data_IF_700309538436
#
_entry.id   IF_700309538436
#
_cell.length_a   1.000
_cell.length_b   1.000
_cell.length_c   1.000
_cell.angle_alpha   90.00
_cell.angle_beta   90.00
_cell.angle_gamma   90.00
#
_symmetry.space_group_name_H-M   'P 1'
#
loop_
_entity.id
_entity.type
_entity.pdbx_description
1 polymer ?
#
# COMPACT_ATOMS: atom_id res chain seq x y z
N UNK A 1 -47.74 -14.07 -95.00
CA UNK A 1 -47.07 -14.47 -94.12
C UNK A 1 -45.65 -14.79 -94.53
N UNK A 2 -44.64 -14.12 -94.34
CA UNK A 2 -43.30 -14.41 -94.74
C UNK A 2 -42.78 -13.18 -93.56
N UNK A 3 -41.94 -13.54 -92.60
CA UNK A 3 -41.13 -12.44 -92.24
C UNK A 3 -40.50 -12.87 -90.51
N UNK A 4 -40.97 -13.70 -89.84
CA UNK A 4 -40.97 -13.95 -88.83
C UNK A 4 -39.54 -15.07 -88.37
N UNK A 5 -38.86 -15.82 -89.50
CA UNK A 5 -38.01 -16.71 -89.65
C UNK A 5 -36.27 -15.99 -89.40
N UNK A 6 -36.20 -14.53 -90.21
CA UNK A 6 -34.60 -14.03 -90.10
C UNK A 6 -34.58 -13.29 -88.91
N UNK A 7 -35.36 -12.87 -87.40
CA UNK A 7 -35.22 -12.21 -86.28
C UNK A 7 -34.71 -13.57 -85.16
N UNK A 8 -34.95 -14.10 -84.87
CA UNK A 8 -34.35 -15.31 -84.39
C UNK A 8 -33.42 -15.75 -84.42
N UNK A 9 -32.90 -15.78 -86.02
CA UNK A 9 -31.37 -16.68 -86.08
C UNK A 9 -30.65 -15.81 -85.91
N UNK A 10 -30.58 -13.55 -86.02
CA UNK A 10 -29.92 -12.89 -85.50
C UNK A 10 -29.32 -12.47 -84.09
N UNK A 11 -30.45 -12.81 -83.48
CA UNK A 11 -30.61 -12.49 -81.78
C UNK A 11 -29.69 -14.05 -80.70
N UNK A 12 -29.94 -14.95 -81.75
CA UNK A 12 -28.74 -16.50 -81.35
C UNK A 12 -27.12 -16.36 -81.44
N UNK A 13 -27.02 -15.37 -82.66
CA UNK A 13 -25.74 -15.07 -82.67
C UNK A 13 -24.94 -13.53 -81.87
N UNK A 14 -26.30 -13.06 -81.42
CA UNK A 14 -26.05 -12.10 -80.26
C UNK A 14 -25.47 -12.30 -78.97
N UNK A 15 -26.01 -13.76 -78.71
CA UNK A 15 -26.27 -14.53 -77.54
C UNK A 15 -25.10 -15.09 -77.14
N UNK A 16 -24.19 -15.84 -78.17
CA UNK A 16 -23.06 -16.38 -78.17
C UNK A 16 -21.78 -15.84 -77.90
N UNK A 17 -21.68 -14.48 -78.51
CA UNK A 17 -20.97 -13.32 -78.30
C UNK A 17 -20.12 -13.25 -76.59
N UNK A 18 -21.55 -12.81 -76.26
CA UNK A 18 -21.40 -12.37 -74.42
C UNK A 18 -21.01 -13.41 -73.84
N UNK A 19 -20.52 -14.59 -74.17
CA UNK A 19 -20.20 -15.70 -72.79
C UNK A 19 -19.14 -16.00 -73.22
N UNK A 20 -17.64 -15.78 -73.87
CA UNK A 20 -16.74 -15.67 -74.24
C UNK A 20 -15.49 -14.46 -73.69
N UNK A 21 -15.86 -13.84 -72.93
CA UNK A 21 -15.43 -12.86 -72.26
C UNK A 21 -15.02 -12.59 -70.77
N UNK A 22 -14.92 -13.78 -69.75
CA UNK A 22 -14.13 -14.56 -68.43
C UNK A 22 -13.67 -15.20 -68.57
N UNK A 23 -12.58 -15.33 -69.17
CA UNK A 23 -11.52 -16.24 -68.93
C UNK A 23 -9.96 -15.23 -68.28
N UNK A 24 -10.18 -14.37 -67.98
CA UNK A 24 -8.76 -13.54 -67.21
C UNK A 24 -8.34 -14.62 -66.16
N UNK A 25 -7.40 -14.79 -66.83
CA UNK A 25 -6.12 -15.54 -65.23
C UNK A 25 -5.88 -14.41 -64.89
N UNK A 26 -6.08 -13.77 -64.00
CA UNK A 26 -5.77 -12.99 -62.71
C UNK A 26 -4.21 -13.47 -62.37
N UNK A 27 -3.73 -13.34 -62.95
CA UNK A 27 -2.13 -13.62 -63.11
C UNK A 27 -1.98 -12.85 -61.51
N UNK A 28 -1.96 -13.99 -60.37
CA UNK A 28 -1.87 -13.47 -58.84
C UNK A 28 -0.45 -12.47 -59.29
N UNK A 29 -0.59 -11.44 -59.22
CA UNK A 29 0.75 -10.40 -59.13
C UNK A 29 1.26 -11.13 -57.93
N UNK A 30 2.17 -12.13 -57.76
CA UNK A 30 3.15 -12.48 -57.04
C UNK A 30 3.85 -10.99 -55.81
N UNK A 31 3.45 -10.14 -55.52
CA UNK A 31 3.26 -9.19 -54.92
C UNK A 31 3.31 -9.25 -53.61
N UNK A 32 4.67 -9.75 -52.88
CA UNK A 32 4.55 -10.11 -51.35
C UNK A 32 3.84 -9.61 -50.71
N UNK A 33 3.34 -10.34 -49.79
CA UNK A 33 2.28 -9.28 -48.84
C UNK A 33 3.00 -8.65 -47.81
N UNK A 34 2.51 -7.36 -47.43
CA UNK A 34 3.49 -6.28 -46.54
C UNK A 34 2.71 -7.23 -45.32
N UNK A 35 4.00 -7.22 -44.41
CA UNK A 35 3.76 -7.64 -43.23
C UNK A 35 4.66 -6.61 -41.95
N UNK A 36 3.59 -6.60 -40.97
CA UNK A 36 4.37 -5.25 -39.71
C UNK A 36 5.58 -6.80 -38.91
N UNK A 37 6.62 -5.91 -39.20
CA UNK A 37 7.71 -6.86 -38.64
C UNK A 37 8.18 -5.76 -37.25
N UNK A 38 8.41 -6.44 -36.05
CA UNK A 38 9.89 -5.98 -35.26
C UNK A 38 10.66 -6.51 -34.42
N UNK A 39 12.03 -6.25 -34.46
CA UNK A 39 13.04 -7.04 -33.29
C UNK A 39 12.61 -7.50 -31.86
N UNK A 40 12.29 -8.12 -31.55
CA UNK A 40 11.95 -8.48 -29.91
C UNK A 40 12.75 -7.47 -29.17
N UNK A 41 12.23 -6.44 -28.36
CA UNK A 41 12.17 -5.13 -28.14
C UNK A 41 13.62 -5.62 -26.66
N UNK A 42 14.40 -4.86 -26.46
CA UNK A 42 15.30 -5.04 -25.06
C UNK A 42 14.25 -4.54 -24.10
N UNK A 43 13.15 -5.07 -24.20
CA UNK A 43 12.53 -5.10 -23.08
C UNK A 43 12.64 -5.40 -21.71
N UNK A 44 13.94 -4.52 -21.12
CA UNK A 44 13.38 -5.09 -19.32
C UNK A 44 12.25 -5.07 -19.20
N UNK A 45 11.35 -5.78 -19.59
CA UNK A 45 9.91 -5.80 -18.93
C UNK A 45 9.92 -6.31 -17.36
N UNK A 46 10.64 -5.04 -17.05
CA UNK A 46 10.10 -4.79 -15.66
C UNK A 46 8.14 -4.76 -15.73
N UNK A 47 8.01 -6.45 -15.36
CA UNK A 47 6.31 -6.42 -14.77
C UNK A 47 6.70 -6.62 -13.62
N UNK A 48 5.93 -4.56 -13.19
CA UNK A 48 6.20 -4.06 -11.94
C UNK A 48 4.48 -4.73 -11.61
N UNK A 49 4.42 -5.24 -10.51
CA UNK A 49 3.29 -5.55 -10.60
C UNK A 49 2.37 -4.96 -9.69
N UNK A 50 1.72 -3.80 -9.93
CA UNK A 50 1.02 -2.85 -9.51
C UNK A 50 -0.10 -2.92 -8.62
N UNK A 51 0.37 -2.48 -7.18
CA UNK A 51 -0.56 -3.21 -6.26
C UNK A 51 -1.25 -1.98 -6.02
N UNK A 52 -2.86 -1.61 -5.81
CA UNK A 52 -3.89 0.08 -5.14
C UNK A 52 -3.84 -0.31 -3.49
N UNK A 53 -3.71 0.98 -3.25
CA UNK A 53 -3.00 1.02 -1.38
C UNK A 53 -3.58 2.13 -1.28
N UNK A 54 -3.50 2.85 -0.01
CA UNK A 54 -3.78 3.89 0.73
C UNK A 54 -2.49 4.63 1.85
N UNK A 55 -2.38 5.31 1.87
CA UNK A 55 -1.66 6.33 2.61
C UNK A 55 -1.60 6.59 4.10
N UNK A 56 -1.12 5.80 4.98
CA UNK A 56 -1.21 5.74 6.10
C UNK A 56 0.21 6.61 6.85
N UNK A 57 -0.09 7.06 8.07
CA UNK A 57 0.97 7.60 9.09
C UNK A 57 1.89 6.46 9.19
N UNK A 58 2.81 6.11 9.82
CA UNK A 58 3.93 5.09 10.22
C UNK A 58 3.30 4.86 11.72
N UNK A 59 3.00 5.78 12.13
CA UNK A 59 2.62 5.47 13.58
C UNK A 59 1.00 6.48 14.12
N UNK A 60 0.19 5.31 14.27
CA UNK A 60 -0.90 5.62 14.46
C UNK A 60 -1.08 5.34 15.70
N UNK A 61 -1.77 6.41 16.23
CA UNK A 61 -2.39 5.86 17.95
C UNK A 61 -3.75 6.13 18.02
N UNK A 62 -4.19 4.97 18.85
CA UNK A 62 -5.67 5.68 19.66
C UNK A 62 -5.77 5.69 20.78
N UNK A 63 -6.45 6.87 20.75
CA UNK A 63 -6.61 8.10 22.01
C UNK A 63 -7.48 7.68 22.56
N UNK A 64 -7.57 7.40 23.78
CA UNK A 64 -8.66 6.93 25.12
C UNK A 64 -8.31 7.53 26.21
N UNK A 65 -9.46 7.63 26.97
CA UNK A 65 -9.17 8.24 28.80
C UNK A 65 -8.85 6.83 29.19
N UNK A 66 -8.36 6.83 30.14
CA UNK A 66 -7.76 6.11 31.39
C UNK A 66 -8.66 5.35 32.16
N UNK A 67 -9.85 6.54 31.87
CA UNK A 67 -11.39 6.36 33.16
C UNK A 67 -12.59 6.80 32.29
N UNK A 68 -13.46 6.15 32.77
CA UNK A 68 -14.97 6.39 32.17
C UNK A 68 -15.42 8.28 32.72
N UNK A 69 -15.98 7.99 32.13
CA UNK A 69 -17.07 9.93 32.28
C UNK A 69 -17.90 10.37 31.12
N UNK A 70 -18.19 11.62 31.67
CA UNK A 70 -19.32 12.19 30.38
C UNK A 70 -18.33 13.37 29.79
N UNK A 71 -18.32 13.34 28.35
CA UNK A 71 -17.38 14.28 27.85
C UNK A 71 -18.03 15.19 27.52
N UNK A 72 -16.80 16.28 28.68
CA UNK A 72 -17.70 17.84 28.94
C UNK A 72 -17.36 18.30 27.48
N UNK A 73 -15.92 18.61 27.28
CA UNK A 73 -15.65 19.37 25.93
C UNK A 73 -14.32 18.61 25.08
N UNK A 74 -14.52 19.35 23.70
CA UNK A 74 -13.58 18.80 23.17
C UNK A 74 -12.95 19.74 22.13
N UNK A 75 -11.58 20.11 22.10
CA UNK A 75 -10.27 21.17 22.13
C UNK A 75 -10.33 21.41 20.55
N UNK A 76 -10.80 20.06 19.90
CA UNK A 76 -9.75 19.90 18.44
C UNK A 76 -10.45 19.06 17.55
N UNK A 77 -10.36 19.54 16.40
CA UNK A 77 -11.32 18.72 15.27
C UNK A 77 -10.41 18.05 14.43
N UNK A 78 -11.40 17.12 13.79
CA UNK A 78 -10.58 16.10 12.61
C UNK A 78 -9.79 17.27 11.58
N UNK A 79 -8.63 16.96 11.23
CA UNK A 79 -7.68 17.75 10.48
C UNK A 79 -6.62 18.50 11.80
N UNK A 80 -7.03 18.71 12.67
CA UNK A 80 -6.15 19.46 13.12
C UNK A 80 -5.22 19.44 14.07
N UNK A 81 -4.43 19.93 13.38
CA UNK A 81 -2.37 19.80 13.84
C UNK A 81 -2.71 19.80 15.47
N UNK A 82 -1.49 19.06 16.48
CA UNK A 82 -1.33 19.33 17.77
C UNK A 82 -0.09 18.63 18.19
N UNK A 83 0.25 19.31 19.21
CA UNK A 83 1.63 19.04 19.89
C UNK A 83 2.01 18.09 20.88
N UNK A 84 2.67 17.40 21.24
CA UNK A 84 2.82 16.86 22.34
C UNK A 84 2.47 17.50 23.53
N UNK A 85 1.49 16.81 24.52
CA UNK A 85 0.65 17.66 25.94
C UNK A 85 -0.36 18.19 25.74
N UNK A 86 -0.69 18.52 24.09
CA UNK A 86 -1.70 19.46 24.29
C UNK A 86 -3.28 18.84 24.71
N UNK A 87 -3.94 19.44 25.06
CA UNK A 87 -5.18 18.77 25.57
C UNK A 87 -6.32 18.31 24.40
N UNK A 88 -6.82 17.44 24.22
CA UNK A 88 -7.87 17.53 23.04
C UNK A 88 -8.93 17.17 23.37
N UNK A 89 -9.45 16.80 24.70
CA UNK A 89 -10.93 16.51 24.94
C UNK A 89 -10.82 16.83 27.07
N UNK A 90 -11.30 16.70 27.22
CA UNK A 90 -11.61 16.81 29.00
C UNK A 90 -12.97 16.06 28.82
N UNK A 91 -13.46 15.41 30.36
CA UNK A 91 -14.18 14.46 30.86
C UNK A 91 -14.27 15.91 32.01
N UNK A 92 -15.86 15.14 32.70
CA UNK A 92 -16.29 16.24 33.65
C UNK A 92 -15.66 15.94 34.73
N UNK A 93 -14.41 16.55 35.26
CA UNK A 93 -13.71 15.92 36.52
C UNK A 93 -14.44 16.27 37.64
N UNK A 94 -15.35 16.88 38.10
CA UNK A 94 -16.17 17.41 39.37
C UNK A 94 -16.28 15.90 40.50
N UNK A 95 -16.74 14.81 40.29
CA UNK A 95 -16.37 14.32 41.51
C UNK A 95 -14.62 13.38 41.86
N UNK A 96 -13.73 13.80 40.79
CA UNK A 96 -12.71 13.32 41.00
C UNK A 96 -11.70 14.41 41.48
N UNK A 97 -12.18 15.71 41.32
CA UNK A 97 -11.34 17.02 42.11
C UNK A 97 -11.93 17.02 43.31
N UNK A 98 -13.06 16.63 44.09
CA UNK A 98 -13.70 16.83 45.05
C UNK A 98 -13.54 15.43 45.93
N UNK A 99 -12.63 14.51 45.46
CA UNK A 99 -12.26 12.86 45.94
C UNK A 99 -10.79 13.70 46.16
N UNK A 100 -10.15 14.25 45.09
CA UNK A 100 -8.52 14.87 44.95
C UNK A 100 -8.57 15.71 46.47
N UNK A 101 -9.49 16.36 46.81
CA UNK A 101 -9.08 17.63 47.62
C UNK A 101 -9.62 17.20 48.86
N UNK A 102 -10.57 16.20 49.16
CA UNK A 102 -10.80 15.32 50.37
C UNK A 102 -9.33 14.57 50.78
N UNK A 103 -9.00 13.69 50.02
CA UNK A 103 -7.37 13.29 50.07
C UNK A 103 -6.32 13.94 50.45
N UNK A 104 -6.03 15.38 50.04
CA UNK A 104 -5.55 16.97 50.59
C UNK A 104 -5.56 16.98 52.26
N UNK A 105 -7.35 16.69 51.89
CA UNK A 105 -7.45 17.73 53.33
C UNK A 105 -6.99 16.49 54.55
N UNK A 106 -6.92 14.74 53.91
CA UNK A 106 -6.52 14.03 55.26
C UNK A 106 -5.05 13.74 55.51
N UNK A 107 -4.30 13.87 54.21
CA UNK A 107 -2.83 13.97 54.71
C UNK A 107 -2.62 14.87 55.29
N UNK A 108 -3.26 16.60 54.96
CA UNK A 108 -3.06 17.64 55.95
C UNK A 108 -3.22 17.38 57.19
N UNK A 109 -4.48 16.64 57.61
CA UNK A 109 -4.18 15.97 59.28
C UNK A 109 -3.69 15.47 59.47
N UNK A 110 -2.97 13.89 58.56
CA UNK A 110 -2.07 13.19 59.66
C UNK A 110 -0.69 14.20 59.46
N UNK A 111 -0.30 14.61 58.44
CA UNK A 111 0.81 15.83 58.86
C UNK A 111 1.04 16.51 60.14
N UNK A 112 -0.36 17.21 60.20
CA UNK A 112 0.07 17.55 61.73
C UNK A 112 0.09 17.04 63.01
N UNK A 113 -0.26 15.42 63.13
CA UNK A 113 -0.56 14.75 64.29
C UNK A 113 0.56 14.06 64.33
N UNK A 114 1.42 14.31 62.71
CA UNK A 114 3.10 13.74 62.46
C UNK A 114 3.82 15.15 63.74
N UNK A 115 3.94 15.88 63.50
CA UNK A 115 4.42 17.61 63.65
C UNK A 115 4.03 17.47 65.31
N UNK A 116 2.71 16.87 65.92
CA UNK A 116 2.63 16.87 67.42
C UNK A 116 3.36 15.52 68.01
N UNK A 117 3.49 14.58 67.05
CA UNK A 117 4.04 13.67 68.15
C UNK A 117 5.82 13.45 67.48
N UNK A 118 6.03 14.27 66.70
CA UNK A 118 7.24 14.84 66.64
C UNK A 118 8.10 15.67 67.92
N UNK A 119 7.19 17.05 68.07
CA UNK A 119 7.34 17.34 68.86
C UNK A 119 6.85 17.06 70.26
N UNK A 120 6.47 16.16 71.02
CA UNK A 120 6.37 15.24 72.29
C UNK A 120 7.81 14.30 72.10
N UNK A 121 8.11 13.62 71.07
CA UNK A 121 9.13 12.79 71.04
C UNK A 121 10.94 13.10 71.66
N UNK A 122 10.75 15.11 70.54
CA UNK A 122 11.72 15.68 70.98
C UNK A 122 11.78 16.26 73.04
N UNK A 123 10.26 16.30 72.78
CA UNK A 123 10.32 16.97 74.33
C UNK A 123 10.66 15.28 75.25
N UNK A 124 10.63 14.43 75.23
CA UNK A 124 10.34 13.13 76.21
C UNK A 124 12.28 12.58 75.75
N UNK A 125 12.71 12.82 74.89
CA UNK A 125 13.98 12.13 74.07
C UNK A 125 14.94 13.44 74.98
N UNK A 126 15.01 15.04 75.74
CA UNK A 126 15.29 15.29 75.74
C UNK A 126 15.02 15.69 77.56
N UNK A 127 14.33 14.80 78.38
CA UNK A 127 13.66 14.66 79.61
C UNK A 127 14.30 13.16 80.02
N UNK A 128 14.80 12.68 78.91
CA UNK A 128 14.98 11.22 78.68
C UNK A 128 16.75 11.20 79.27
N UNK A 129 17.10 12.03 78.84
CA UNK A 129 18.71 12.31 78.93
C UNK A 129 19.14 13.19 80.05
N UNK A 130 18.07 13.85 80.77
CA UNK A 130 18.07 14.79 82.16
C UNK A 130 17.67 13.31 83.64
N UNK A 131 17.02 12.22 82.76
CA UNK A 131 16.91 11.01 83.91
C UNK A 131 15.41 11.78 84.56
N UNK A 132 14.64 12.41 84.27
CA UNK A 132 13.34 12.86 84.49
C UNK A 132 12.49 11.98 84.06
N UNK A 133 12.79 10.98 83.04
CA UNK A 133 11.14 9.95 82.82
C UNK A 133 12.21 8.85 82.30
N UNK A 134 11.42 7.79 82.24
CA UNK A 134 11.67 6.09 82.20
C UNK A 134 11.70 5.70 80.46
N UNK A 135 12.90 4.91 80.38
CA UNK A 135 13.25 4.62 78.89
C UNK A 135 11.97 4.22 78.03
N UNK A 136 10.86 3.34 79.11
CA UNK A 136 9.88 3.02 78.25
C UNK A 136 8.83 3.99 78.21
N UNK A 137 8.68 5.57 78.32
CA UNK A 137 8.13 6.93 78.22
C UNK A 137 8.65 7.01 77.13
N UNK A 138 9.94 6.99 76.34
CA UNK A 138 10.67 7.58 75.25
C UNK A 138 10.50 6.75 74.45
N UNK A 139 10.34 5.13 74.62
CA UNK A 139 10.04 4.24 73.40
C UNK A 139 8.78 4.52 73.54
N UNK A 140 7.37 4.83 74.32
CA UNK A 140 6.12 5.03 73.68
C UNK A 140 6.11 5.82 72.85
N UNK A 141 7.19 7.35 72.60
CA UNK A 141 6.40 8.11 72.21
C UNK A 141 7.36 8.05 70.52
N UNK A 142 8.19 7.00 70.77
CA UNK A 142 9.19 6.55 69.53
C UNK A 142 8.57 6.01 68.54
N UNK A 143 7.15 5.09 69.73
CA UNK A 143 6.21 4.55 68.67
C UNK A 143 5.46 5.07 68.50
N UNK A 144 4.74 6.10 68.94
CA UNK A 144 3.79 7.13 68.12
C UNK A 144 3.88 7.57 67.23
N UNK A 145 5.53 8.25 67.47
CA UNK A 145 5.73 8.99 65.80
C UNK A 145 6.37 7.98 64.92
N UNK A 146 6.57 6.69 64.65
CA UNK A 146 7.03 6.08 63.92
C UNK A 146 5.39 5.64 62.92
N UNK A 147 4.38 5.54 64.11
CA UNK A 147 3.04 5.37 63.67
C UNK A 147 2.21 6.27 62.89
N UNK A 148 2.51 7.58 63.26
CA UNK A 148 1.94 8.91 63.15
C UNK A 148 2.60 8.82 61.29
N UNK A 149 4.16 8.42 61.54
CA UNK A 149 4.94 8.56 60.26
C UNK A 149 4.74 7.68 59.03
N UNK A 150 4.13 6.56 59.39
CA UNK A 150 3.70 5.24 58.83
C UNK A 150 1.76 6.14 57.58
N UNK A 151 1.31 6.16 58.88
CA UNK A 151 0.16 7.24 58.53
C UNK A 151 0.06 8.04 57.36
N UNK A 152 0.85 9.27 57.74
CA UNK A 152 1.15 9.94 56.27
C UNK A 152 2.04 9.62 55.19
N UNK A 153 2.62 8.58 55.01
CA UNK A 153 2.77 7.73 54.17
C UNK A 153 1.90 6.92 53.55
N UNK A 154 1.06 6.84 53.81
CA UNK A 154 -0.12 5.69 53.47
C UNK A 154 -1.46 6.53 53.26
N UNK A 155 -1.64 8.12 53.76
CA UNK A 155 -2.44 9.16 53.00
C UNK A 155 -1.63 9.62 51.98
N UNK A 156 -0.63 10.00 51.91
CA UNK A 156 0.59 10.28 50.70
C UNK A 156 0.41 9.60 49.34
N UNK A 157 -0.06 8.31 49.40
CA UNK A 157 -0.07 7.19 48.03
C UNK A 157 -1.50 7.65 47.76
N UNK A 158 -2.39 7.63 48.77
CA UNK A 158 -4.10 7.36 48.17
C UNK A 158 -3.86 8.86 47.97
N UNK A 159 -3.49 10.35 48.20
CA UNK A 159 -3.65 11.35 47.60
C UNK A 159 -3.28 11.06 46.29
N UNK A 160 -1.83 10.49 45.88
CA UNK A 160 -1.33 10.48 45.02
C UNK A 160 -2.10 9.61 43.86
N UNK A 161 -2.64 8.93 44.26
CA UNK A 161 -4.01 8.09 43.60
C UNK A 161 -4.70 8.96 43.29
N UNK A 162 -5.94 9.51 43.95
CA UNK A 162 -6.95 10.49 44.03
C UNK A 162 -6.15 11.57 42.51
N UNK A 163 -4.95 12.30 43.41
CA UNK A 163 -4.37 13.14 42.02
C UNK A 163 -4.11 12.96 40.50
N UNK A 164 -3.73 11.52 40.75
CA UNK A 164 -3.45 11.19 39.12
C UNK A 164 -5.20 10.83 38.36
N UNK A 165 -6.17 10.38 39.05
CA UNK A 165 -7.05 9.74 38.47
C UNK A 165 -7.65 11.21 38.06
N UNK A 166 -7.95 12.14 38.85
CA UNK A 166 -8.62 14.01 38.16
C UNK A 166 -7.47 14.25 37.42
N UNK A 167 -6.20 13.68 36.78
CA UNK A 167 -4.83 14.20 35.72
C UNK A 167 -5.97 13.12 34.68
N UNK A 168 -6.33 12.05 34.74
CA UNK A 168 -7.05 11.30 33.47
C UNK A 168 -8.02 11.52 33.15
N UNK A 169 -9.05 12.54 33.22
CA UNK A 169 -10.06 13.26 33.06
C UNK A 169 -9.45 14.40 31.74
N UNK A 170 -8.31 14.60 31.71
CA UNK A 170 -7.68 15.51 30.48
C UNK A 170 -7.50 14.62 29.42
N UNK A 171 -7.44 13.92 28.45
CA UNK A 171 -7.13 13.47 27.04
C UNK A 171 -6.15 14.19 26.34
N UNK A 172 -4.51 14.05 26.35
CA UNK A 172 -3.71 14.96 26.01
C UNK A 172 -2.78 14.12 24.62
N UNK A 173 -2.02 14.85 23.52
CA UNK A 173 -1.47 14.24 22.77
C UNK A 173 -0.26 13.84 23.25
N UNK A 174 -0.06 12.25 23.18
CA UNK A 174 1.47 11.70 23.10
C UNK A 174 2.68 12.23 22.57
N UNK A 175 2.62 12.96 21.42
CA UNK A 175 3.13 13.21 20.32
C UNK A 175 2.51 14.22 19.20
N UNK A 176 3.59 14.89 17.97
CA UNK A 176 3.25 15.87 17.72
C UNK A 176 2.40 15.29 16.46
N UNK A 177 1.58 15.82 16.18
CA UNK A 177 0.63 14.94 14.76
C UNK A 177 -1.01 15.38 13.99
N UNK A 178 -1.69 14.88 13.59
CA UNK A 178 -2.78 15.25 13.37
C UNK A 178 -3.87 14.21 13.44
N UNK A 179 -5.11 15.20 14.34
CA UNK A 179 -6.07 13.99 14.08
C UNK A 179 -6.97 13.56 12.88
N UNK A 180 -6.49 12.36 12.73
CA UNK A 180 -6.86 11.51 11.45
C UNK A 180 -8.24 11.17 11.68
N UNK A 181 -9.18 10.83 12.72
CA UNK A 181 -10.54 10.62 13.10
C UNK A 181 -11.09 10.94 14.76
N UNK A 182 -12.28 10.94 14.65
CA UNK A 182 -13.26 11.49 15.48
C UNK A 182 -14.17 10.28 15.95
N UNK A 183 -14.19 9.56 16.90
CA UNK A 183 -15.21 8.76 17.36
C UNK A 183 -16.04 8.71 18.70
N UNK A 184 -16.04 10.26 19.48
CA UNK A 184 -16.88 10.65 20.16
C UNK A 184 -17.45 12.08 20.57
N UNK A 185 -18.20 12.46 20.64
CA UNK A 185 -18.77 13.81 21.02
C UNK A 185 -18.96 14.21 22.19
N UNK A 186 -18.70 15.76 22.27
CA UNK A 186 -19.13 16.37 23.50
C UNK A 186 -20.50 15.90 24.03
N UNK A 187 -20.24 15.72 25.39
CA UNK A 187 -21.59 15.44 26.56
C UNK A 187 -22.19 14.03 25.89
N UNK A 188 -21.18 13.35 25.59
CA UNK A 188 -21.24 11.95 25.35
C UNK A 188 -21.29 10.81 26.61
N UNK A 189 -21.02 10.21 27.30
CA UNK A 189 -21.23 9.00 28.27
C UNK A 189 -19.81 8.09 27.86
N UNK A 190 -18.34 7.71 28.07
CA UNK A 190 -17.54 7.29 27.41
C UNK A 190 -16.79 6.21 28.78
N UNK A 191 -16.57 4.81 28.06
CA UNK A 191 -15.67 4.10 29.23
C UNK A 191 -14.13 4.23 29.01
N UNK A 192 -13.69 3.59 29.85
CA UNK A 192 -12.56 3.37 30.01
C UNK A 192 -11.83 2.53 28.17
N UNK A 193 -10.62 3.27 28.03
CA UNK A 193 -10.02 2.64 27.16
C UNK A 193 -11.44 2.92 25.60
N UNK A 194 -12.15 3.46 25.55
CA UNK A 194 -13.12 3.93 24.32
C UNK A 194 -11.73 4.73 23.14
N UNK A 195 -11.49 4.57 22.13
CA UNK A 195 -11.03 5.46 21.44
C UNK A 195 -11.66 6.71 21.46
N UNK A 196 -11.22 8.02 21.40
CA UNK A 196 -12.17 9.09 21.27
C UNK A 196 -10.89 10.08 19.91
N UNK A 197 -10.02 9.43 19.79
CA UNK A 197 -9.42 10.07 18.75
C UNK A 197 -8.42 8.61 18.38
N UNK A 198 -8.37 9.15 16.62
CA UNK A 198 -6.91 8.95 16.02
C UNK A 198 -6.10 9.63 15.80
N UNK A 199 -4.71 9.62 16.56
CA UNK A 199 -4.27 10.86 16.27
C UNK A 199 -2.71 9.94 14.89
N UNK A 200 -2.56 10.23 13.83
CA UNK A 200 -1.69 10.21 13.04
C UNK A 200 -0.38 11.17 13.12
N UNK A 201 0.77 10.47 13.83
CA UNK A 201 2.26 11.16 14.03
C UNK A 201 3.00 11.64 12.83
N UNK A 202 3.26 12.77 13.10
CA UNK A 202 4.16 13.70 12.18
C UNK A 202 5.43 12.40 12.17
N UNK A 203 5.68 12.32 10.17
CA UNK A 203 6.96 12.01 9.81
C UNK A 203 6.49 10.96 8.86
N UNK A 204 7.20 10.04 8.78
CA UNK A 204 7.35 9.00 7.81
C UNK A 204 5.53 8.94 7.08
N UNK A 205 5.76 8.75 5.60
CA UNK A 205 4.28 8.16 5.01
C UNK A 205 4.32 6.38 4.64
N UNK A 206 3.33 5.81 5.05
CA UNK A 206 3.56 4.77 4.64
C UNK A 206 2.42 3.99 3.37
N UNK A 207 2.71 2.97 2.16
CA UNK A 207 1.66 2.87 1.75
C UNK A 207 0.58 1.47 1.85
N UNK A 208 -0.21 1.16 2.49
CA UNK A 208 -0.81 -0.15 2.87
C UNK A 208 -1.34 -0.83 1.21
N UNK A 209 -0.54 -1.98 1.54
CA UNK A 209 -1.19 -2.63 0.23
C UNK A 209 -1.42 -4.03 0.98
N UNK A 210 -2.17 -5.00 -0.18
CA UNK A 210 -2.29 -6.78 -0.42
C UNK A 210 -1.73 -7.48 -1.12
N UNK A 211 -0.84 -8.18 -0.76
CA UNK A 211 -0.26 -9.20 -1.65
C UNK A 211 -0.67 -10.38 -2.01
N UNK A 212 -1.10 -10.60 -3.32
CA UNK A 212 -1.83 -12.27 -2.97
C UNK A 212 -0.89 -13.11 -2.63
N UNK A 213 -1.78 -14.39 -2.17
CA UNK A 213 -0.87 -15.34 -1.99
C UNK A 213 0.02 -16.06 -2.89
N UNK A 214 -0.40 -16.38 -4.09
CA UNK A 214 0.02 -16.60 -5.44
C UNK A 214 1.21 -16.01 -5.76
N UNK A 215 1.24 -15.09 -5.28
CA UNK A 215 2.64 -14.66 -6.17
C UNK A 215 3.75 -13.75 -4.64
N UNK A 216 3.29 -14.08 -3.01
CA UNK A 216 4.29 -14.09 -2.53
C UNK A 216 5.62 -13.93 -2.17
N UNK A 217 5.78 -15.06 -2.66
CA UNK A 217 7.53 -15.72 -2.29
C UNK A 217 8.43 -14.67 -3.47
N UNK A 218 7.91 -13.97 -4.26
CA UNK A 218 8.11 -13.02 -5.29
C UNK A 218 8.83 -11.69 -4.31
N UNK A 219 7.97 -11.26 -3.13
CA UNK A 219 8.18 -9.97 -2.39
C UNK A 219 8.79 -10.24 -0.95
N UNK A 220 9.92 -9.33 -0.72
CA UNK A 220 10.75 -9.39 0.81
C UNK A 220 10.82 -8.47 1.06
N UNK A 221 11.45 -8.14 2.43
CA UNK A 221 11.12 -6.65 3.27
C UNK A 221 12.36 -6.00 2.64
N UNK A 222 12.55 -4.66 2.57
CA UNK A 222 13.77 -3.94 2.12
C UNK A 222 13.83 -3.92 0.54
N UNK A 223 12.87 -4.97 -0.24
CA UNK A 223 12.79 -4.62 -1.48
C UNK A 223 12.15 -3.25 -2.16
N UNK A 224 13.18 -2.45 -3.15
CA UNK A 224 12.43 -1.34 -3.87
C UNK A 224 11.50 -1.34 -4.29
N UNK A 225 10.34 -0.06 -4.19
CA UNK A 225 9.62 -0.02 -4.62
C UNK A 225 9.31 1.00 -5.33
N UNK A 226 8.02 1.71 -5.96
CA UNK A 226 7.51 3.24 -6.86
C UNK A 226 6.16 3.29 -6.50
N UNK A 227 5.93 4.36 -5.99
CA UNK A 227 4.61 4.86 -5.65
C UNK A 227 4.08 5.97 -6.22
N UNK A 228 3.14 5.66 -6.95
CA UNK A 228 2.38 6.96 -8.00
C UNK A 228 1.25 7.54 -7.15
N UNK A 229 0.74 8.59 -6.94
CA UNK A 229 -0.37 8.62 -6.02
C UNK A 229 -1.17 8.86 -7.14
N UNK A 230 -3.09 8.80 -6.60
CA UNK A 230 -3.51 8.79 -7.71
C UNK A 230 -3.47 10.26 -8.09
N UNK A 231 -3.72 11.25 -7.59
CA UNK A 231 -3.45 13.15 -7.46
C UNK A 231 -2.53 13.76 -8.30
N UNK A 232 -1.08 12.76 -8.43
CA UNK A 232 -0.42 13.25 -9.39
C UNK A 232 0.36 11.64 -10.07
N UNK A 233 -0.65 11.64 -11.20
CA UNK A 233 -0.11 10.76 -11.97
C UNK A 233 1.33 10.81 -12.63
N UNK A 234 2.39 9.82 -13.05
CA UNK A 234 3.03 9.85 -13.51
C UNK A 234 4.55 10.12 -12.70
N UNK A 235 3.87 11.12 -11.78
CA UNK A 235 5.28 11.16 -10.38
C UNK A 235 5.32 9.75 -9.60
N UNK A 236 6.56 9.01 -9.81
CA UNK A 236 6.94 7.82 -8.89
C UNK A 236 7.50 7.84 -7.78
N UNK A 237 7.24 7.60 -6.68
CA UNK A 237 7.90 8.43 -5.53
C UNK A 237 8.65 7.29 -5.17
N UNK A 238 10.31 7.04 -4.94
CA UNK A 238 11.05 6.06 -4.76
C UNK A 238 10.34 5.73 -2.84
N UNK A 239 10.28 4.40 -2.95
CA UNK A 239 9.49 3.73 -1.73
C UNK A 239 10.55 2.57 -1.31
N UNK A 240 9.87 1.46 -0.47
CA UNK A 240 10.49 0.67 -0.16
C UNK A 240 9.52 -0.55 0.91
N UNK A 241 9.39 -2.17 0.60
CA UNK A 241 8.79 -2.55 1.69
C UNK A 241 9.18 -2.15 2.45
N UNK A 242 8.51 -2.07 4.05
CA UNK A 242 9.25 -2.81 5.38
C UNK A 242 8.49 -3.47 5.94
N UNK A 243 7.30 -3.87 5.62
CA UNK A 243 6.85 -5.25 6.17
C UNK A 243 5.76 -5.73 5.39
N UNK A 244 6.24 -7.31 5.54
CA UNK A 244 4.94 -8.00 5.47
C UNK A 244 4.39 -8.86 6.44
N UNK A 245 3.51 -8.96 6.52
CA UNK A 245 2.44 -9.65 7.58
C UNK A 245 2.87 -11.57 7.49
N UNK A 246 3.19 -12.16 8.51
CA UNK A 246 3.56 -13.58 8.14
C UNK A 246 2.55 -14.57 8.08
N UNK A 247 1.04 -13.73 8.28
CA UNK A 247 -0.17 -14.59 8.53
C UNK A 247 -0.99 -14.03 7.21
N UNK A 248 -1.49 -14.93 6.14
CA UNK A 248 -2.52 -14.65 4.96
C UNK A 248 -3.53 -13.92 5.96
N UNK A 249 -4.49 -13.12 5.10
CA UNK A 249 -5.98 -12.70 5.67
C UNK A 249 -6.59 -14.12 4.78
N UNK A 250 -7.35 -14.54 5.64
CA UNK A 250 -8.33 -16.07 5.00
C UNK A 250 -9.20 -15.50 4.41
N UNK A 251 -10.05 -14.31 4.63
CA UNK A 251 -11.21 -14.27 3.26
C UNK A 251 -10.16 -13.56 2.18
N UNK A 252 -9.44 -12.68 1.53
CA UNK A 252 -9.08 -12.08 1.17
C UNK A 252 -7.68 -13.03 0.59
N UNK A 253 -7.40 -13.70 0.97
CA UNK A 253 -6.32 -14.91 0.60
C UNK A 253 -4.77 -13.52 0.01
N UNK A 254 -4.59 -12.65 0.92
CA UNK A 254 -3.92 -11.48 0.90
C UNK A 254 -3.11 -11.36 1.94
N UNK A 255 -1.65 -10.99 1.79
CA UNK A 255 -0.91 -10.62 2.82
C UNK A 255 -0.84 -9.14 2.87
N UNK A 256 -0.97 -8.66 3.95
CA UNK A 256 -1.04 -7.22 4.27
C UNK A 256 1.02 -7.06 4.89
N UNK A 257 0.39 -5.56 3.18
CA UNK A 257 1.87 -5.01 3.70
C UNK A 257 2.37 -3.87 3.57
N UNK A 258 3.47 -3.06 4.12
CA UNK A 258 3.53 -2.13 4.57
C UNK A 258 4.94 -1.53 3.45
N UNK A 259 4.40 -0.22 2.66
CA UNK A 259 5.73 0.05 1.66
C UNK A 259 5.79 1.44 2.32
N UNK A 260 6.91 2.11 3.06
CA UNK A 260 8.00 3.23 3.35
C UNK A 260 7.58 4.21 2.07
N UNK A 261 7.27 5.26 2.35
CA UNK A 261 8.23 6.25 1.36
C UNK A 261 9.62 6.83 1.75
N UNK A 262 10.26 7.01 1.00
CA UNK A 262 11.75 7.35 1.06
C UNK A 262 11.61 9.50 1.44
N UNK A 263 10.91 10.00 0.40
CA UNK A 263 10.55 11.45 0.82
C UNK A 263 8.70 11.41 0.85
N UNK A 264 7.55 11.03 1.89
CA UNK A 264 6.91 11.31 1.85
C UNK A 264 6.14 12.08 2.92
N UNK A 265 7.20 13.11 3.08
CA UNK A 265 6.97 14.45 3.81
C UNK A 265 5.85 15.21 3.40
N UNK A 266 5.60 14.94 2.13
CA UNK A 266 4.42 16.34 1.38
C UNK A 266 3.39 15.39 0.97
N UNK A 267 2.98 14.18 1.58
CA UNK A 267 2.09 13.16 0.81
C UNK A 267 0.91 13.08 2.39
N UNK A 268 -0.12 13.05 2.02
CA UNK A 268 -1.25 13.44 3.07
C UNK A 268 -1.97 12.23 2.93
N UNK A 269 -2.63 12.03 4.04
CA UNK A 269 -2.81 10.76 4.91
C UNK A 269 -4.69 10.60 3.90
N UNK A 270 -4.77 8.89 4.23
CA UNK A 270 -6.10 8.65 3.54
C UNK A 270 -5.98 8.58 1.80
N UNK A 271 -4.80 9.19 0.99
CA UNK A 271 -4.26 9.25 -0.11
C UNK A 271 -4.69 7.68 -1.07
N UNK A 272 -5.23 7.92 -2.07
CA UNK A 272 -5.20 6.63 -3.21
C UNK A 272 -3.95 6.45 -3.36
N UNK A 273 -3.64 5.27 -3.28
CA UNK A 273 -1.93 5.23 -4.59
C UNK A 273 -1.84 3.69 -4.86
N UNK A 274 -1.19 3.93 -5.99
CA UNK A 274 -0.77 2.55 -6.71
C UNK A 274 1.29 2.56 -6.62
N UNK A 275 1.45 1.22 -5.77
CA UNK A 275 2.53 0.86 -5.48
C UNK A 275 3.12 -0.37 -6.80
N UNK A 276 4.10 0.44 -7.26
CA UNK A 276 4.54 -0.85 -8.31
C UNK A 276 6.05 -1.34 -7.56
N UNK A 277 6.01 -2.75 -7.56
CA UNK A 277 6.84 -3.40 -7.12
C UNK A 277 7.64 -3.95 -8.45
N UNK A 278 9.07 -4.48 -8.70
CA UNK A 278 9.97 -4.51 -9.48
C UNK A 278 9.71 -6.73 -9.39
N UNK A 279 9.01 -7.01 -10.07
CA UNK A 279 9.22 -8.65 -9.72
C UNK A 279 10.37 -8.64 -10.58
N UNK A 280 11.33 -10.06 -10.17
CA UNK A 280 12.84 -10.36 -10.60
C UNK A 280 12.80 -10.21 -11.69
N UNK A 281 13.43 -9.53 -12.18
CA UNK A 281 13.71 -9.12 -13.55
C UNK A 281 14.22 -9.86 -14.44
N UNK A 282 13.14 -10.16 -15.44
CA UNK A 282 13.75 -11.60 -16.18
C UNK A 282 14.12 -10.59 -17.61
N UNK A 283 15.32 -10.06 -17.61
CA UNK A 283 15.89 -9.45 -18.58
C UNK A 283 16.03 -10.42 -20.16
N UNK A 284 14.65 -10.82 -20.22
CA UNK A 284 14.46 -11.20 -21.77
C UNK A 284 13.52 -10.50 -22.80
N UNK A 285 14.23 -10.51 -24.00
CA UNK A 285 13.39 -9.73 -25.40
C UNK A 285 11.99 -10.11 -25.20
N UNK A 286 11.23 -8.69 -25.36
CA UNK A 286 9.56 -8.57 -25.08
C UNK A 286 9.08 -8.52 -27.12
N UNK A 287 8.11 -9.36 -26.53
CA UNK A 287 7.33 -8.82 -28.31
C UNK A 287 6.09 -8.63 -28.25
N UNK A 288 5.39 -7.95 -29.18
CA UNK A 288 3.85 -7.40 -28.72
C UNK A 288 3.20 -8.78 -28.30
N UNK A 289 1.93 -8.17 -27.57
CA UNK A 289 1.00 -9.82 -27.54
C UNK A 289 0.16 -10.03 -29.08
N UNK A 290 0.12 -9.39 -30.48
CA UNK A 290 -0.54 -9.50 -30.97
C UNK A 290 0.43 -10.45 -32.33
N UNK A 291 1.77 -10.27 -31.75
CA UNK A 291 2.90 -11.13 -32.38
C UNK A 291 2.81 -13.02 -32.01
N UNK A 292 2.04 -13.13 -30.55
CA UNK A 292 2.03 -14.71 -30.22
C UNK A 292 0.91 -15.41 -31.17
N UNK A 293 1.36 -16.44 -31.79
CA UNK A 293 0.34 -16.98 -32.30
C UNK A 293 0.46 -18.48 -31.56
N UNK A 294 -0.73 -19.24 -32.28
CA UNK A 294 -0.40 -20.67 -31.22
C UNK A 294 -0.11 -21.69 -32.09
N UNK A 295 1.17 -22.75 -31.45
CA UNK A 295 1.57 -23.95 -32.64
C UNK A 295 0.41 -24.97 -33.32
N UNK A 296 0.14 -25.56 -34.23
CA UNK A 296 -0.40 -27.11 -34.10
C UNK A 296 -0.62 -27.62 -33.21
N UNK A 297 0.55 -27.96 -32.42
CA UNK A 297 1.09 -28.90 -31.01
C UNK A 297 0.05 -28.07 -29.83
N UNK A 298 -0.13 -26.78 -30.40
CA UNK A 298 -1.30 -26.54 -28.92
C UNK A 298 -0.22 -25.10 -27.86
N UNK A 299 0.92 -24.98 -28.56
CA UNK A 299 1.86 -24.18 -28.12
C UNK A 299 1.94 -22.61 -28.52
N UNK A 300 3.21 -21.76 -27.66
CA UNK A 300 2.97 -20.62 -28.19
C UNK A 300 4.35 -20.71 -29.25
N UNK A 301 3.97 -20.01 -30.21
CA UNK A 301 4.52 -19.68 -31.79
C UNK A 301 4.75 -17.93 -32.16
N UNK A 302 5.55 -17.66 -32.64
CA UNK A 302 5.58 -16.85 -33.55
C UNK A 302 6.15 -17.07 -35.21
N UNK A 303 5.67 -16.06 -35.72
CA UNK A 303 6.74 -15.75 -37.28
C UNK A 303 7.71 -15.16 -36.98
N UNK A 304 8.65 -15.58 -37.50
CA UNK A 304 10.10 -14.90 -37.78
C UNK A 304 10.08 -15.07 -39.13
N UNK A 305 10.81 -13.88 -39.93
CA UNK A 305 11.21 -13.82 -41.27
C UNK A 305 12.64 -14.20 -41.39
N UNK A 306 12.83 -14.91 -42.52
CA UNK A 306 14.21 -15.06 -42.75
C UNK A 306 14.64 -14.13 -43.39
N UNK A 307 16.08 -13.83 -43.34
CA UNK A 307 16.23 -11.98 -43.46
C UNK A 307 17.03 -12.29 -45.32
N UNK A 308 17.36 -13.70 -45.25
CA UNK A 308 18.12 -13.82 -46.88
C UNK A 308 16.93 -14.39 -47.61
N UNK A 309 16.01 -15.10 -47.39
CA UNK A 309 14.84 -15.71 -48.21
C UNK A 309 13.28 -14.77 -48.06
N UNK A 310 13.30 -14.03 -47.39
CA UNK A 310 12.09 -13.52 -46.82
C UNK A 310 10.71 -14.15 -46.65
N UNK A 311 11.40 -15.55 -46.28
CA UNK A 311 9.96 -16.24 -45.72
C UNK A 311 10.07 -16.61 -44.25
N UNK A 312 8.69 -16.73 -44.01
CA UNK A 312 8.15 -16.91 -42.82
C UNK A 312 8.39 -18.20 -42.41
N UNK A 313 8.74 -18.38 -41.05
CA UNK A 313 8.86 -19.85 -40.31
C UNK A 313 8.08 -19.43 -38.81
N UNK A 314 7.00 -20.51 -38.74
CA UNK A 314 6.76 -20.48 -37.14
C UNK A 314 7.44 -21.28 -36.37
N UNK A 315 7.97 -20.50 -35.58
CA UNK A 315 9.15 -20.72 -34.73
C UNK A 315 8.34 -21.07 -33.44
N UNK A 316 8.59 -22.04 -32.57
CA UNK A 316 8.49 -22.26 -31.05
C UNK A 316 8.79 -21.24 -30.64
N UNK A 317 8.05 -20.82 -29.50
CA UNK A 317 8.60 -19.90 -28.21
C UNK A 317 8.43 -19.88 -27.08
N UNK A 318 8.99 -19.89 -25.66
CA UNK A 318 8.75 -20.12 -24.51
C UNK A 318 8.43 -18.77 -24.16
N UNK A 319 7.09 -18.12 -23.37
CA UNK A 319 7.14 -17.23 -22.89
C UNK A 319 6.76 -17.16 -21.62
N UNK A 320 7.29 -16.00 -20.89
CA UNK A 320 7.23 -15.88 -19.32
C UNK A 320 5.46 -14.88 -19.30
N UNK A 321 5.31 -14.29 -18.11
CA UNK A 321 4.07 -13.99 -17.55
C UNK A 321 4.09 -12.63 -18.58
N UNK A 322 2.55 -12.37 -19.07
CA UNK A 322 2.00 -11.56 -20.01
C UNK A 322 1.98 -10.28 -19.21
N UNK A 323 2.82 -9.15 -19.36
CA UNK A 323 2.53 -7.87 -19.28
C UNK A 323 1.65 -7.32 -19.66
N UNK A 324 1.45 -6.07 -19.92
CA UNK A 324 0.62 -4.74 -19.90
C UNK A 324 1.24 -4.32 -21.64
N UNK A 325 2.42 -4.33 -21.75
CA UNK A 325 3.01 -3.83 -22.86
C UNK A 325 3.63 -4.65 -24.41
N UNK A 326 3.27 -6.13 -23.91
CA UNK A 326 4.19 -7.35 -24.40
C UNK A 326 4.33 -8.73 -23.42
N UNK A 327 4.80 -9.41 -24.17
CA UNK A 327 5.36 -10.81 -23.43
C UNK A 327 6.53 -10.92 -23.47
N UNK A 328 7.58 -11.20 -22.57
CA UNK A 328 8.63 -11.49 -22.66
C UNK A 328 9.16 -12.86 -22.93
N UNK A 329 9.98 -13.06 -23.67
CA UNK A 329 10.17 -14.48 -24.70
C UNK A 329 11.29 -14.96 -23.98
N UNK A 330 11.23 -16.45 -23.32
CA UNK A 330 12.30 -17.14 -22.48
C UNK A 330 13.05 -17.87 -23.22
N UNK A 331 12.85 -18.07 -24.48
CA UNK A 331 13.32 -19.18 -25.47
C UNK A 331 12.91 -19.02 -26.52
N UNK A 332 13.12 -19.10 -28.03
CA UNK A 332 12.99 -19.39 -29.56
C UNK A 332 13.50 -18.39 -30.32
N UNK A 333 13.03 -17.22 -29.94
CA UNK A 333 14.11 -15.96 -30.79
C UNK A 333 14.80 -15.29 -30.24
N UNK A 334 16.15 -14.61 -31.34
CA UNK A 334 16.79 -13.97 -30.55
C UNK A 334 16.09 -12.10 -30.77
N UNK A 335 16.97 -11.05 -29.43
CA UNK A 335 16.96 -9.72 -29.93
C UNK A 335 16.94 -9.59 -31.59
N UNK A 336 17.66 -9.85 -32.11
CA UNK A 336 18.40 -9.62 -33.83
C UNK A 336 17.15 -10.12 -35.09
N UNK A 337 16.21 -11.31 -33.93
CA UNK A 337 15.44 -11.97 -35.07
C UNK A 337 13.93 -10.93 -35.34
N UNK A 338 14.07 -10.80 -36.79
CA UNK A 338 12.50 -10.18 -37.13
C UNK A 338 11.09 -11.21 -37.28
N UNK A 339 10.20 -10.34 -35.86
CA UNK A 339 9.34 -11.61 -35.61
C UNK A 339 7.76 -10.15 -36.36
N UNK A 340 6.88 -10.99 -36.94
CA UNK A 340 5.82 -10.42 -37.51
C UNK A 340 4.93 -9.61 -36.23
N UNK A 341 4.60 -8.37 -36.33
CA UNK A 341 3.99 -7.66 -35.07
C UNK A 341 2.24 -7.79 -34.46
N UNK A 342 1.82 -8.04 -36.02
CA UNK A 342 0.05 -8.45 -35.90
C UNK A 342 0.01 -8.84 -37.52
N UNK A 343 -0.91 -9.53 -37.51
CA UNK A 343 -1.69 -9.89 -38.36
C UNK A 343 -1.20 -11.45 -39.00
N UNK A 344 -0.49 -12.30 -37.94
CA UNK A 344 -0.14 -13.84 -38.39
C UNK A 344 -1.09 -14.61 -38.60
N UNK A 345 -2.59 -14.14 -38.71
CA UNK A 345 -3.34 -15.07 -38.51
C UNK A 345 -3.74 -15.92 -39.94
N UNK A 346 -2.93 -14.98 -40.63
CA UNK A 346 -3.75 -15.00 -41.96
C UNK A 346 -2.55 -15.58 -43.10
N UNK A 347 -1.27 -16.42 -42.37
CA UNK A 347 0.13 -15.90 -42.67
C UNK A 347 0.19 -17.92 -43.11
N UNK A 348 0.95 -17.98 -44.03
CA UNK A 348 1.42 -19.58 -43.95
C UNK A 348 2.68 -19.89 -43.58
N UNK A 349 3.49 -21.34 -43.27
CA UNK A 349 4.49 -21.56 -43.33
C UNK A 349 5.27 -21.61 -44.92
N UNK A 350 6.49 -21.17 -44.95
CA UNK A 350 7.24 -21.01 -46.00
C UNK A 350 6.60 -19.62 -47.45
N UNK A 351 5.71 -18.96 -46.31
CA UNK A 351 4.94 -18.12 -47.39
C UNK A 351 6.16 -16.40 -47.35
N UNK A 352 6.50 -15.90 -49.13
CA UNK A 352 7.21 -15.00 -48.71
C UNK A 352 6.66 -13.27 -48.52
N UNK A 353 7.12 -12.70 -48.00
CA UNK A 353 6.36 -11.26 -47.32
C UNK A 353 7.50 -10.11 -47.83
N UNK A 354 6.86 -9.20 -47.70
CA UNK A 354 7.17 -8.17 -47.54
C UNK A 354 7.30 -6.99 -46.51
N UNK A 355 8.55 -7.08 -45.37
CA UNK A 355 8.90 -6.66 -43.98
C UNK A 355 8.56 -4.99 -44.13
N UNK A 356 7.69 -4.93 -43.28
CA UNK A 356 7.62 -3.40 -43.05
C UNK A 356 7.28 -2.58 -41.65
N UNK A 357 7.72 -1.17 -41.60
CA UNK A 357 8.25 -1.12 -40.07
C UNK A 357 6.03 -0.52 -39.76
N UNK A 358 5.83 0.86 -38.97
CA UNK A 358 4.58 0.70 -38.05
C UNK A 358 4.42 2.01 -39.16
N UNK A 359 5.31 2.70 -40.03
CA UNK A 359 4.79 3.84 -40.61
C UNK A 359 4.68 3.11 -42.20
N UNK A 360 4.31 1.67 -42.29
CA UNK A 360 4.26 1.16 -43.90
C UNK A 360 5.34 1.39 -44.76
N UNK A 361 6.68 1.64 -44.21
CA UNK A 361 7.97 1.30 -45.38
C UNK A 361 8.85 0.37 -44.86
N UNK A 362 9.26 -0.14 -46.06
CA UNK A 362 9.87 -0.93 -46.22
C UNK A 362 11.34 -1.27 -45.65
N UNK A 363 11.29 -2.35 -44.68
CA UNK A 363 12.55 -2.32 -43.97
C UNK A 363 13.18 -3.58 -45.10
N UNK A 364 14.50 -3.41 -45.19
CA UNK A 364 15.69 -3.73 -45.27
C UNK A 364 15.95 -5.17 -44.48
N UNK A 365 15.81 -6.22 -44.28
CA UNK A 365 16.27 -7.73 -43.29
C UNK A 365 17.60 -7.96 -43.92
N UNK A 366 18.71 -6.88 -43.38
CA UNK A 366 19.73 -7.25 -43.87
C UNK A 366 20.07 -8.91 -42.96
N UNK A 367 21.02 -9.86 -43.17
CA UNK A 367 21.36 -10.87 -42.72
C UNK A 367 22.82 -10.20 -41.71
N UNK A 368 22.35 -10.50 -40.47
CA UNK A 368 23.18 -10.36 -39.55
C UNK A 368 24.85 -11.34 -39.86
N UNK A 369 25.92 -10.22 -40.21
CA UNK A 369 26.67 -11.09 -40.48
C UNK A 369 27.35 -11.86 -39.00
N UNK A 370 27.24 -13.12 -39.32
CA UNK A 370 27.82 -14.41 -38.29
C UNK A 370 29.14 -13.75 -37.43
#
# INVERSE_FOLDING_TARGET
MKSASGVALAMACATAFLLAGCGGDEARSDSAQPVLVTHPGDGTSLSADAFAGEVHAREESALAFRIGGNLLRREVDVGARVHRGEVLAELDPGDLQLQARASDAQLAAAQAELARAGADRARYAKLARQQLVSRSALDAQDATYAAAAGQVRALRAQRDVAGNAAGYAQLRAPRDGVIAARQAEAGQVVAAGQTIFLLAADGSREVAIALPESTIGNFHVGQPALVELWNAPGKRLPARIREIAPAADPQARTYAARVTLLDGSAVDLGQSARVYLQGTATSAPSIPLSALQRDPRGGSAVWVVDPATRKLHLTPVRVGPFGSDGVPVLNGVGPRDWVVAAGGHLLHEGEVVAPVDRDNRPVSVAAAGR
#
